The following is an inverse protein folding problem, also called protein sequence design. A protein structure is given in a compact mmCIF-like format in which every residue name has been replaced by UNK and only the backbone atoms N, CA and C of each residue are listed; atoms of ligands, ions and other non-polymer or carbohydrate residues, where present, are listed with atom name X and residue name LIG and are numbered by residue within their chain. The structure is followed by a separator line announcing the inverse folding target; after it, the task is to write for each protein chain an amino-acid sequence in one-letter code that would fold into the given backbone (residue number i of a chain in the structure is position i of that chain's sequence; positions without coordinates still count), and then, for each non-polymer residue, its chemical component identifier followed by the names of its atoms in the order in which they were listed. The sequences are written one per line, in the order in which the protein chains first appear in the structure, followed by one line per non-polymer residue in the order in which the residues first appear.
data_IF_105367452907
#
_entry.id   IF_105367452907
#
_cell.length_a   1.000
_cell.length_b   1.000
_cell.length_c   1.000
_cell.angle_alpha   90.00
_cell.angle_beta   90.00
_cell.angle_gamma   90.00
#
_symmetry.space_group_name_H-M   'P 1'
#
loop_
_entity.id
_entity.type
_entity.pdbx_description
1 polymer ?
#
# COMPACT_ATOMS: atom_id res chain seq x y z
N UNK A 1 -13.47 53.03 33.20
CA UNK A 1 -12.69 53.02 32.05
C UNK A 1 -12.17 51.56 31.59
N UNK A 2 -11.17 50.57 32.91
CA UNK A 2 -10.72 49.60 32.20
C UNK A 2 -11.63 48.47 32.45
N UNK A 3 -13.09 48.04 32.33
CA UNK A 3 -13.86 47.37 32.33
C UNK A 3 -14.32 47.34 30.41
N UNK A 4 -14.55 48.47 30.25
CA UNK A 4 -14.53 48.74 29.05
C UNK A 4 -13.79 48.22 27.88
N UNK A 5 -12.71 48.08 28.13
CA UNK A 5 -11.49 48.19 27.41
C UNK A 5 -10.84 46.66 27.56
N UNK A 6 -11.28 45.47 28.81
CA UNK A 6 -11.39 44.46 28.47
C UNK A 6 -12.36 43.69 27.50
N UNK A 7 -13.30 44.35 27.71
CA UNK A 7 -14.37 43.39 26.66
C UNK A 7 -14.72 43.73 25.16
N UNK A 8 -13.90 45.38 24.69
CA UNK A 8 -13.27 45.22 23.64
C UNK A 8 -12.16 44.68 23.20
N UNK A 9 -11.42 44.44 24.08
CA UNK A 9 -10.14 42.99 23.20
C UNK A 9 -10.79 41.61 23.56
N UNK A 10 -11.54 41.56 24.02
CA UNK A 10 -12.10 40.22 24.35
C UNK A 10 -13.31 40.32 22.85
N UNK A 11 -13.37 40.68 22.31
CA UNK A 11 -14.68 41.15 21.21
C UNK A 11 -13.40 40.72 20.01
N UNK A 12 -12.64 41.67 19.78
CA UNK A 12 -11.20 41.69 18.76
C UNK A 12 -10.68 40.27 19.18
N UNK A 13 -10.31 39.66 19.95
CA UNK A 13 -10.25 37.98 19.89
C UNK A 13 -10.74 36.95 19.75
N UNK A 14 -12.04 37.22 19.46
CA UNK A 14 -13.09 36.63 19.50
C UNK A 14 -13.63 36.16 17.77
N UNK A 15 -13.63 37.69 17.25
CA UNK A 15 -13.36 38.55 15.96
C UNK A 15 -12.32 37.57 15.45
N UNK A 16 -11.09 37.43 15.46
CA UNK A 16 -9.92 36.97 14.78
C UNK A 16 -9.75 35.96 14.86
N UNK A 17 -10.34 35.08 15.75
CA UNK A 17 -10.42 33.67 15.91
C UNK A 17 -11.45 32.73 15.46
N UNK A 18 -12.40 33.61 14.97
CA UNK A 18 -13.81 33.54 14.03
C UNK A 18 -13.63 33.81 12.29
N UNK A 19 -12.74 34.79 12.35
CA UNK A 19 -11.89 34.27 11.08
C UNK A 19 -11.77 33.71 10.53
N UNK A 20 -10.52 33.68 11.58
CA UNK A 20 -9.10 32.39 11.62
C UNK A 20 -9.99 30.87 10.92
N UNK A 21 -11.18 30.70 11.83
CA UNK A 21 -11.46 29.70 11.65
C UNK A 21 -11.95 29.18 10.45
N UNK A 22 -13.03 30.35 9.72
CA UNK A 22 -13.85 30.18 8.60
C UNK A 22 -12.89 30.62 7.69
N UNK A 23 -11.98 31.55 7.95
CA UNK A 23 -10.58 30.89 6.61
C UNK A 23 -10.56 29.62 6.45
N UNK A 24 -9.93 29.11 7.42
CA UNK A 24 -9.51 27.59 7.62
C UNK A 24 -10.62 26.77 7.14
N UNK A 25 -11.52 26.77 7.74
CA UNK A 25 -12.85 26.14 6.89
C UNK A 25 -13.19 26.25 5.53
N UNK A 26 -13.06 27.46 5.05
CA UNK A 26 -13.07 27.72 3.93
C UNK A 26 -12.20 27.24 2.81
N UNK A 27 -10.84 27.07 3.05
CA UNK A 27 -9.86 26.24 2.41
C UNK A 27 -10.03 24.92 2.36
N UNK A 28 -10.19 24.23 3.54
CA UNK A 28 -10.63 22.75 3.60
C UNK A 28 -11.85 22.50 2.77
N UNK A 29 -12.65 23.25 2.54
CA UNK A 29 -14.07 23.22 2.22
C UNK A 29 -13.49 23.26 0.34
N UNK A 30 -12.84 24.08 0.04
CA UNK A 30 -12.62 24.89 -1.60
C UNK A 30 -11.28 23.34 -1.70
N UNK A 31 -10.60 22.98 -0.75
CA UNK A 31 -9.31 21.67 -1.50
C UNK A 31 -10.38 20.54 -1.58
N UNK A 32 -11.57 20.34 -0.91
CA UNK A 32 -11.87 19.53 -0.82
C UNK A 32 -12.91 19.06 -2.38
N UNK A 33 -13.36 20.29 -2.67
CA UNK A 33 -14.31 20.83 -3.93
C UNK A 33 -13.41 20.11 -5.03
N UNK A 34 -12.14 21.43 -5.13
CA UNK A 34 -10.79 20.67 -5.71
C UNK A 34 -10.72 19.74 -6.06
N UNK A 35 -10.48 18.63 -5.07
CA UNK A 35 -10.18 17.32 -5.25
C UNK A 35 -11.37 16.47 -5.73
N UNK A 36 -12.52 16.44 -5.45
CA UNK A 36 -13.73 16.17 -6.19
C UNK A 36 -13.97 16.61 -7.73
N UNK A 37 -13.10 17.77 -8.17
CA UNK A 37 -13.48 17.50 -9.77
C UNK A 37 -12.33 17.26 -10.39
N UNK A 38 -11.35 17.33 -9.88
CA UNK A 38 -10.23 17.04 -10.38
C UNK A 38 -10.40 15.15 -10.29
N UNK A 39 -11.20 14.84 -9.28
CA UNK A 39 -11.80 13.10 -9.68
C UNK A 39 -12.65 12.98 -10.58
N UNK A 40 -13.79 13.58 -10.67
CA UNK A 40 -14.41 13.51 -11.86
C UNK A 40 -13.96 13.75 -13.12
N UNK A 41 -12.90 14.92 -13.33
CA UNK A 41 -12.19 14.98 -14.72
C UNK A 41 -11.53 13.90 -15.33
N UNK A 42 -10.71 12.74 -14.09
CA UNK A 42 -9.90 11.90 -14.11
C UNK A 42 -11.42 10.15 -14.53
N UNK A 43 -12.21 10.44 -14.01
CA UNK A 43 -13.29 9.37 -14.18
C UNK A 43 -13.05 8.83 -15.54
N UNK A 44 -13.36 9.14 -16.60
CA UNK A 44 -13.19 8.30 -18.25
C UNK A 44 -12.13 7.87 -18.10
N UNK A 45 -11.19 8.29 -17.80
CA UNK A 45 -9.68 7.48 -17.87
C UNK A 45 -9.71 5.87 -17.16
N UNK A 46 -10.77 6.07 -16.41
CA UNK A 46 -11.08 4.61 -15.17
C UNK A 46 -12.15 3.88 -15.75
N UNK A 47 -12.98 4.52 -16.55
CA UNK A 47 -14.22 3.88 -16.78
C UNK A 47 -13.40 2.38 -17.75
N UNK A 48 -13.51 1.23 -17.69
CA UNK A 48 -13.38 0.25 -18.56
C UNK A 48 -14.24 0.62 -19.83
N UNK A 49 -13.77 -0.87 -20.86
CA UNK A 49 -14.60 -0.93 -21.68
C UNK A 49 -15.54 -1.85 -21.22
N UNK A 50 -17.03 -2.24 -21.83
CA UNK A 50 -17.67 -3.29 -21.71
C UNK A 50 -17.16 -4.35 -21.88
N UNK A 51 -15.64 -4.56 -22.41
CA UNK A 51 -15.32 -6.56 -22.45
C UNK A 51 -13.98 -5.99 -22.69
N UNK A 52 -13.22 -6.53 -21.41
CA UNK A 52 -11.73 -6.68 -21.39
C UNK A 52 -11.02 -7.55 -22.09
N UNK A 53 -10.26 -6.91 -22.28
CA UNK A 53 -9.10 -8.06 -23.02
C UNK A 53 -8.67 -9.20 -22.11
N UNK A 54 -7.54 -9.96 -22.59
CA UNK A 54 -7.04 -10.69 -21.61
C UNK A 54 -6.39 -9.98 -20.47
N UNK A 55 -6.24 -10.32 -19.10
CA UNK A 55 -5.25 -10.40 -17.96
C UNK A 55 -3.90 -9.68 -18.85
N UNK A 56 -3.04 -9.23 -17.68
CA UNK A 56 -1.99 -8.08 -18.92
C UNK A 56 -1.86 -7.69 -19.59
N UNK A 57 -3.01 -7.11 -20.19
CA UNK A 57 -3.74 -6.33 -21.86
C UNK A 57 -3.74 -5.13 -20.87
N UNK A 58 -2.94 -3.92 -21.77
CA UNK A 58 -2.97 -2.48 -21.81
C UNK A 58 -4.48 -1.99 -22.20
N UNK A 59 -5.42 -1.70 -21.34
CA UNK A 59 -6.33 -0.55 -21.85
C UNK A 59 -6.20 0.54 -22.51
N UNK A 60 -5.26 1.28 -21.80
CA UNK A 60 -5.04 2.80 -22.08
C UNK A 60 -3.97 3.62 -21.56
N UNK A 61 -3.11 4.36 -21.82
CA UNK A 61 -2.19 5.12 -21.90
C UNK A 61 -2.28 6.17 -22.08
N UNK A 62 -2.50 7.00 -20.55
CA UNK A 62 -1.90 8.83 -20.83
C UNK A 62 -0.58 9.23 -20.28
N UNK A 63 0.25 10.38 -20.12
CA UNK A 63 0.77 11.16 -19.57
C UNK A 63 0.68 10.96 -17.84
N UNK A 64 0.97 11.08 -17.12
CA UNK A 64 0.80 10.90 -15.80
C UNK A 64 0.69 12.54 -15.60
N UNK A 65 -0.19 13.52 -15.17
CA UNK A 65 -0.36 14.81 -15.26
C UNK A 65 -1.93 14.87 -14.46
N UNK A 66 -1.65 16.17 -13.43
CA UNK A 66 -3.10 16.47 -12.63
C UNK A 66 -3.13 17.95 -13.17
N UNK A 67 -3.58 18.00 -14.77
CA UNK A 67 -3.84 19.91 -14.72
C UNK A 67 -4.28 20.33 -14.03
N UNK A 68 -5.35 20.25 -13.50
CA UNK A 68 -6.41 20.78 -12.41
C UNK A 68 -5.66 21.02 -10.76
N UNK A 69 -4.74 20.72 -10.57
CA UNK A 69 -3.80 20.87 -9.36
C UNK A 69 -2.74 21.80 -9.54
N UNK A 70 -2.22 21.92 -11.00
CA UNK A 70 -0.96 22.55 -11.51
C UNK A 70 0.38 21.50 -11.15
N UNK A 71 0.16 20.56 -10.44
CA UNK A 71 0.85 19.46 -9.99
C UNK A 71 1.77 19.00 -11.55
N UNK A 72 2.77 19.06 -11.47
CA UNK A 72 3.73 17.93 -12.58
C UNK A 72 4.52 17.35 -11.91
N UNK A 73 4.74 15.99 -11.95
CA UNK A 73 5.99 15.11 -11.40
C UNK A 73 7.33 15.30 -11.90
N UNK A 74 7.96 16.16 -11.40
CA UNK A 74 9.30 16.35 -12.15
C UNK A 74 10.47 14.94 -12.04
N UNK A 75 10.26 14.57 -12.51
CA UNK A 75 11.08 13.38 -12.51
C UNK A 75 12.53 13.34 -13.45
N UNK A 76 13.26 13.86 -13.39
CA UNK A 76 14.59 13.94 -14.38
C UNK A 76 14.87 12.69 -14.83
N UNK A 77 15.16 12.32 -16.73
CA UNK A 77 15.44 11.73 -17.27
C UNK A 77 14.66 10.52 -17.14
N UNK A 78 13.50 10.67 -16.79
CA UNK A 78 12.30 9.55 -16.95
C UNK A 78 10.80 10.30 -17.73
N UNK A 79 10.22 9.23 -18.20
CA UNK A 79 8.58 9.84 -18.38
C UNK A 79 7.73 9.07 -17.90
N UNK A 80 6.41 9.76 -17.20
CA UNK A 80 5.49 9.06 -16.09
C UNK A 80 4.31 9.07 -17.16
N UNK A 81 3.68 7.65 -16.75
CA UNK A 81 2.87 7.65 -17.44
C UNK A 81 1.15 6.91 -16.42
N UNK A 82 -0.24 7.09 -17.02
CA UNK A 82 -1.07 6.81 -15.85
C UNK A 82 -1.18 5.46 -16.98
N UNK A 83 -1.30 4.62 -16.41
CA UNK A 83 -1.81 2.81 -17.36
C UNK A 83 -2.90 2.63 -16.69
N UNK A 84 -4.14 2.17 -17.62
CA UNK A 84 -5.16 1.55 -17.46
C UNK A 84 -5.18 -0.24 -17.93
N UNK A 85 -4.93 -1.04 -17.12
CA UNK A 85 -4.85 -2.53 -17.26
C UNK A 85 -5.68 -3.48 -16.71
N UNK A 86 -5.53 -4.63 -17.55
CA UNK A 86 -6.33 -5.77 -17.51
C UNK A 86 -6.11 -6.79 -16.12
N UNK A 87 -6.24 -7.15 -14.89
CA UNK A 87 -6.09 -7.31 -13.99
C UNK A 87 -6.91 -8.93 -14.09
N UNK A 88 -6.70 -9.89 -12.88
CA UNK A 88 -7.87 -10.80 -12.58
C UNK A 88 -8.57 -11.07 -11.19
N UNK A 89 -9.32 -11.16 -10.88
CA UNK A 89 -9.69 -10.97 -9.38
C UNK A 89 -9.99 -12.81 -9.20
N UNK A 90 -10.22 -13.17 -7.36
CA UNK A 90 -9.36 -14.53 -7.22
C UNK A 90 -10.23 -15.85 -7.89
N UNK A 91 -11.64 -15.22 -8.15
CA UNK A 91 -12.60 -16.04 -9.09
C UNK A 91 -12.65 -16.36 -10.42
N UNK A 92 -10.85 -15.56 -10.84
CA UNK A 92 -10.73 -15.88 -12.37
C UNK A 92 -11.13 -14.87 -13.17
N UNK A 93 -12.18 -13.89 -12.85
CA UNK A 93 -12.92 -12.97 -13.77
C UNK A 93 -11.65 -11.75 -14.43
N UNK A 94 -11.75 -11.42 -15.29
CA UNK A 94 -11.15 -10.28 -15.75
C UNK A 94 -11.62 -8.99 -14.77
N UNK A 95 -10.58 -8.00 -14.58
CA UNK A 95 -11.23 -6.72 -13.71
C UNK A 95 -10.51 -5.36 -14.06
N UNK A 96 -10.60 -4.21 -14.34
CA UNK A 96 -9.74 -3.24 -14.08
C UNK A 96 -8.76 -2.74 -13.37
N UNK A 97 -7.84 -2.44 -13.18
CA UNK A 97 -6.45 -1.78 -12.56
C UNK A 97 -6.18 -0.25 -13.02
N UNK A 98 -5.96 0.50 -12.30
CA UNK A 98 -5.06 1.59 -12.81
C UNK A 98 -3.36 1.54 -11.98
N UNK A 99 -2.58 2.00 -12.81
CA UNK A 99 -1.26 2.13 -12.32
C UNK A 99 -0.68 3.22 -12.72
N UNK A 100 0.78 3.78 -12.17
CA UNK A 100 1.62 4.50 -12.53
C UNK A 100 2.82 3.81 -13.34
N UNK A 101 3.34 4.08 -14.25
CA UNK A 101 4.38 3.54 -15.21
C UNK A 101 5.48 4.79 -15.61
N UNK A 102 6.72 4.41 -14.54
CA UNK A 102 7.88 5.26 -15.07
C UNK A 102 9.08 4.89 -15.75
N UNK A 103 9.27 5.30 -16.85
CA UNK A 103 10.33 4.45 -18.25
C UNK A 103 10.94 5.84 -18.09
N UNK A 104 12.27 5.09 -18.10
CA UNK A 104 14.10 6.19 -18.03
C UNK A 104 14.00 6.56 -19.20
N UNK A 105 14.28 7.86 -19.83
CA UNK A 105 14.33 8.03 -21.28
C UNK A 105 16.11 7.38 -21.72
N UNK A 106 16.74 6.95 -21.25
CA UNK A 106 17.97 6.28 -21.08
C UNK A 106 17.97 5.33 -22.51
N UNK A 107 18.78 5.17 -23.24
CA UNK A 107 18.68 3.60 -24.37
C UNK A 107 18.24 2.33 -23.67
N UNK A 108 17.38 1.52 -23.91
CA UNK A 108 16.76 0.38 -22.87
C UNK A 108 18.13 -0.86 -23.40
N UNK A 109 18.37 -1.51 -23.14
CA UNK A 109 19.51 -2.53 -23.19
C UNK A 109 18.85 -3.63 -23.95
N UNK A 110 19.68 -4.77 -25.18
CA UNK A 110 19.34 -5.60 -26.04
C UNK A 110 18.38 -6.35 -25.13
N UNK A 111 18.53 -7.03 -23.97
CA UNK A 111 17.18 -7.71 -23.42
C UNK A 111 16.08 -7.18 -23.00
N UNK A 112 15.97 -6.04 -22.86
CA UNK A 112 14.53 -4.97 -22.33
C UNK A 112 15.27 -4.96 -21.20
N UNK A 113 14.34 -3.56 -20.56
CA UNK A 113 14.69 -3.49 -19.04
C UNK A 113 14.39 -3.90 -17.74
N UNK A 114 14.77 -4.16 -16.42
CA UNK A 114 14.74 -4.68 -15.61
C UNK A 114 13.28 -3.94 -14.88
N UNK A 115 12.26 -4.83 -14.65
CA UNK A 115 10.62 -3.67 -13.62
C UNK A 115 10.46 -4.18 -12.65
N UNK A 116 10.75 -3.06 -11.95
CA UNK A 116 10.17 -3.14 -10.47
C UNK A 116 8.82 -3.32 -10.48
N UNK A 117 8.19 -3.86 -9.91
CA UNK A 117 6.67 -3.50 -9.79
C UNK A 117 6.62 -3.42 -8.19
N UNK A 118 5.84 -1.74 -7.74
CA UNK A 118 5.52 -1.34 -6.69
C UNK A 118 4.47 -1.53 -6.14
N UNK A 119 4.45 -2.23 -4.95
CA UNK A 119 2.70 -2.51 -4.52
C UNK A 119 3.07 -1.50 -3.13
N UNK A 120 1.83 -0.39 -3.21
CA UNK A 120 1.64 -0.07 -2.54
C UNK A 120 1.06 0.28 -0.76
N UNK A 121 1.37 1.10 -0.17
CA UNK A 121 0.71 0.42 0.93
C UNK A 121 -0.92 1.03 1.60
N UNK A 122 -1.32 0.87 2.54
CA UNK A 122 -2.97 1.21 2.64
C UNK A 122 -3.19 2.71 2.37
N UNK A 123 -4.32 2.70 1.56
CA UNK A 123 -4.74 4.62 1.58
C UNK A 123 -5.81 4.41 1.29
N UNK A 124 -7.23 3.69 1.95
CA UNK A 124 -8.42 3.72 1.66
C UNK A 124 -8.69 3.01 0.55
N UNK A 125 -10.20 2.77 0.39
CA UNK A 125 -10.64 1.59 -0.45
C UNK A 125 -12.12 2.79 -1.49
N UNK A 126 -11.95 3.83 -1.26
CA UNK A 126 -12.37 5.24 -2.15
C UNK A 126 -11.73 5.57 -3.49
N UNK A 127 -12.52 5.16 -4.15
CA UNK A 127 -11.92 5.32 -5.87
C UNK A 127 -10.55 7.06 -5.99
N UNK A 128 -11.06 7.61 -4.89
CA UNK A 128 -10.39 9.18 -4.96
C UNK A 128 -8.84 8.87 -4.03
N UNK A 129 -8.90 7.72 -3.85
CA UNK A 129 -7.49 7.00 -2.66
C UNK A 129 -6.43 6.23 -3.94
N UNK A 130 -6.96 6.26 -5.31
CA UNK A 130 -6.31 4.99 -5.88
C UNK A 130 -5.03 6.07 -6.07
N UNK A 131 -3.54 5.56 -6.23
CA UNK A 131 -1.95 6.54 -5.91
C UNK A 131 -2.06 6.92 -7.85
N UNK A 132 -2.59 6.57 -8.66
CA UNK A 132 -2.32 7.49 -9.91
C UNK A 132 -3.24 8.15 -10.15
N UNK A 133 -4.31 8.35 -9.54
CA UNK A 133 -5.32 9.15 -9.80
C UNK A 133 -4.90 10.80 -8.46
N UNK A 134 -3.97 10.62 -7.93
CA UNK A 134 -3.49 11.48 -6.79
C UNK A 134 -2.39 12.01 -7.02
N UNK A 135 -1.73 13.42 -6.83
CA UNK A 135 -0.28 13.86 -7.16
C UNK A 135 0.58 13.81 -6.26
N UNK A 136 -0.14 12.72 -4.87
CA UNK A 136 0.86 12.61 -3.88
C UNK A 136 0.86 10.80 -4.10
N UNK A 137 0.88 10.32 -5.00
CA UNK A 137 0.74 9.02 -5.06
C UNK A 137 2.36 8.51 -5.51
N UNK A 138 3.20 8.68 -5.67
CA UNK A 138 4.80 8.81 -5.31
C UNK A 138 5.12 8.99 -4.36
N UNK A 139 4.68 9.69 -3.22
CA UNK A 139 5.16 10.10 -1.95
C UNK A 139 6.29 9.07 -1.34
N UNK A 140 5.73 7.74 -1.25
CA UNK A 140 6.22 6.69 -0.60
C UNK A 140 7.47 6.25 -1.53
N UNK A 141 7.39 6.69 -3.03
CA UNK A 141 8.43 6.31 -3.90
C UNK A 141 9.69 7.49 -3.70
N UNK A 142 9.64 8.67 -2.92
CA UNK A 142 11.29 9.84 -2.86
C UNK A 142 11.70 8.97 -2.45
N UNK A 143 13.04 9.51 -2.76
CA UNK A 143 14.17 8.71 -2.37
C UNK A 143 14.96 7.49 -3.01
N UNK A 144 13.81 6.97 -3.70
CA UNK A 144 14.79 5.61 -4.34
C UNK A 144 13.64 5.86 -5.95
N UNK A 145 13.01 6.36 -6.10
CA UNK A 145 12.28 6.17 -8.02
C UNK A 145 13.25 6.87 -8.39
N UNK A 146 13.44 7.66 -8.41
CA UNK A 146 15.13 8.41 -9.21
C UNK A 146 16.40 7.21 -9.38
N UNK A 147 16.83 6.76 -8.04
CA UNK A 147 17.55 6.26 -8.51
C UNK A 147 17.57 4.28 -8.93
N UNK A 148 16.41 4.29 -9.13
CA UNK A 148 15.80 3.14 -9.93
C UNK A 148 15.80 3.74 -12.00
N UNK A 149 15.09 4.54 -11.77
CA UNK A 149 15.23 5.74 -13.35
C UNK A 149 16.75 5.39 -13.84
N UNK A 150 17.67 5.59 -12.69
CA UNK A 150 19.41 6.18 -13.12
C UNK A 150 20.14 4.96 -13.74
N UNK A 151 19.47 3.30 -13.27
CA UNK A 151 19.78 2.53 -13.05
C UNK A 151 19.00 1.59 -14.54
N UNK A 152 18.03 2.45 -15.32
CA UNK A 152 17.19 2.16 -16.16
C UNK A 152 16.16 1.47 -16.10
N UNK A 153 15.68 0.99 -15.11
CA UNK A 153 14.93 -0.03 -14.89
C UNK A 153 13.41 0.64 -15.21
N UNK A 154 12.24 -0.09 -15.21
CA UNK A 154 11.48 0.93 -15.64
C UNK A 154 10.45 0.32 -14.45
N UNK A 155 9.32 0.92 -13.40
CA UNK A 155 8.78 0.85 -12.41
C UNK A 155 7.21 1.00 -13.01
N UNK A 156 6.67 0.29 -11.80
CA UNK A 156 5.25 0.17 -12.34
C UNK A 156 4.56 -0.23 -10.99
N UNK A 157 3.88 0.66 -10.77
CA UNK A 157 2.78 0.88 -9.14
C UNK A 157 1.37 0.94 -9.82
N UNK A 158 0.96 -0.58 -9.22
CA UNK A 158 -0.20 -1.18 -9.64
C UNK A 158 -1.02 -0.18 -8.60
N UNK A 159 -2.29 0.10 -8.47
CA UNK A 159 -3.18 1.09 -7.79
C UNK A 159 -4.21 -0.38 -7.34
N UNK A 160 -4.14 -1.33 -7.68
CA UNK A 160 -5.08 -2.45 -7.24
C UNK A 160 -6.36 -2.69 -7.67
N UNK A 161 -6.88 -3.80 -8.14
CA UNK A 161 -8.27 -3.69 -8.59
C UNK A 161 -9.42 -3.47 -7.83
N UNK A 162 -10.73 -2.52 -8.11
CA UNK A 162 -11.12 -1.91 -7.13
C UNK A 162 -11.17 -0.17 -6.30
N UNK A 163 -9.93 -0.16 -6.54
CA UNK A 163 -9.32 1.24 -6.40
C UNK A 163 -9.11 1.93 -7.47
N UNK A 164 -10.06 2.45 -7.28
CA UNK A 164 -10.27 4.17 -8.78
C UNK A 164 -11.10 3.06 -9.73
N UNK A 165 -11.38 2.02 -9.87
CA UNK A 165 -11.78 1.27 -10.53
C UNK A 165 -13.35 0.47 -10.06
N UNK A 166 -14.00 -0.36 -11.40
CA UNK A 166 -15.43 -1.09 -10.81
C UNK A 166 -15.07 -1.93 -9.78
N UNK A 167 -15.71 -1.99 -8.80
CA UNK A 167 -15.99 -3.46 -7.49
C UNK A 167 -15.04 -2.93 -6.42
N UNK A 168 -15.19 -3.66 -5.38
CA UNK A 168 -14.27 -3.45 -4.23
C UNK A 168 -13.01 -3.77 -4.47
N UNK A 169 -12.19 -2.73 -3.91
CA UNK A 169 -10.33 -3.44 -3.72
C UNK A 169 -10.62 -4.80 -2.93
N UNK A 170 -9.69 -5.68 -2.75
CA UNK A 170 -9.79 -7.14 -2.08
C UNK A 170 -8.38 -6.79 -1.37
N UNK A 171 -8.67 -5.58 -0.09
CA UNK A 171 -7.80 -5.52 0.79
C UNK A 171 -7.12 -6.70 1.49
N UNK A 172 -5.55 -6.72 1.56
CA UNK A 172 -4.89 -7.88 2.40
C UNK A 172 -5.28 -9.18 1.55
N UNK A 173 -5.85 -9.39 0.65
CA UNK A 173 -6.77 -11.01 -0.31
C UNK A 173 -5.17 -11.18 -0.88
N UNK A 174 -4.74 -12.19 -0.62
CA UNK A 174 -3.11 -12.43 -1.16
C UNK A 174 -3.64 -12.53 -2.60
N UNK A 175 -4.30 -13.16 -3.02
CA UNK A 175 -4.51 -13.61 -4.39
C UNK A 175 -4.50 -12.57 -5.37
N UNK A 176 -5.54 -11.79 -4.93
CA UNK A 176 -5.83 -11.12 -6.09
C UNK A 176 -4.56 -9.68 -5.85
N UNK A 177 -4.08 -9.61 -4.89
CA UNK A 177 -2.73 -8.25 -4.72
C UNK A 177 -2.08 -8.96 -5.56
N UNK A 178 -1.50 -10.16 -5.38
CA UNK A 178 -0.58 -10.85 -6.72
C UNK A 178 -1.07 -10.99 -7.92
N UNK A 179 -2.30 -11.38 -8.15
CA UNK A 179 -2.90 -11.23 -9.47
C UNK A 179 -2.27 -9.45 -10.14
N UNK A 180 -2.50 -8.28 -9.48
CA UNK A 180 -2.70 -7.25 -9.76
C UNK A 180 -1.03 -6.42 -9.49
N UNK A 181 -0.15 -7.30 -9.15
CA UNK A 181 1.40 -6.84 -9.47
C UNK A 181 1.42 -7.95 -10.38
N UNK A 182 1.64 -8.78 -10.83
CA UNK A 182 2.04 -10.17 -11.93
C UNK A 182 1.19 -9.00 -13.08
N UNK A 183 0.18 -8.66 -13.22
CA UNK A 183 -0.59 -8.18 -14.52
C UNK A 183 0.11 -7.16 -14.58
N UNK A 184 0.39 -6.11 -13.90
CA UNK A 184 0.95 -4.84 -14.17
C UNK A 184 2.40 -5.24 -14.64
N UNK A 185 2.90 -5.91 -14.08
CA UNK A 185 4.47 -6.32 -15.00
C UNK A 185 3.97 -7.07 -16.31
N UNK A 186 3.05 -7.85 -16.77
CA UNK A 186 2.92 -7.97 -18.21
C UNK A 186 2.42 -6.95 -18.74
N UNK A 187 1.27 -6.05 -18.31
CA UNK A 187 0.94 -4.78 -19.03
C UNK A 187 1.85 -4.22 -19.59
N UNK A 188 3.14 -3.31 -18.18
CA UNK A 188 3.96 -2.85 -19.07
C UNK A 188 5.23 -3.54 -20.10
N UNK A 189 5.11 -4.69 -19.83
CA UNK A 189 5.94 -5.37 -20.90
C UNK A 189 4.77 -4.90 -22.43
N UNK A 190 3.48 -5.04 -21.97
CA UNK A 190 3.36 -5.00 -23.76
C UNK A 190 3.35 -3.35 -24.03
N UNK A 191 3.84 -2.55 -23.05
CA UNK A 191 4.16 -0.83 -23.52
C UNK A 191 5.14 -1.05 -24.38
N UNK A 192 5.41 -0.28 -25.80
CA UNK A 192 6.53 0.01 -26.75
C UNK A 192 7.20 0.80 -26.00
N UNK A 193 6.89 1.78 -25.25
CA UNK A 193 7.58 2.87 -24.83
C UNK A 193 8.59 2.09 -23.75
N UNK A 194 8.38 1.47 -23.27
CA UNK A 194 8.82 0.63 -21.51
C UNK A 194 10.06 -0.41 -22.08
N UNK A 195 9.91 -1.02 -23.29
CA UNK A 195 10.81 -1.66 -23.49
C UNK A 195 11.58 -2.81 -22.61
N UNK A 196 10.53 -3.17 -21.38
CA UNK A 196 10.53 -3.67 -20.65
C UNK A 196 10.39 -5.43 -20.96
N UNK A 197 11.87 -6.45 -20.16
CA UNK A 197 11.89 -7.48 -20.17
C UNK A 197 10.92 -8.54 -19.07
N UNK A 198 11.51 -9.42 -18.79
CA UNK A 198 10.65 -10.51 -18.70
C UNK A 198 10.66 -10.87 -16.57
N UNK A 199 12.35 -10.07 -16.77
CA UNK A 199 12.57 -10.35 -15.63
C UNK A 199 12.17 -8.86 -14.47
N UNK A 200 11.59 -9.27 -13.39
CA UNK A 200 11.31 -8.23 -12.33
C UNK A 200 11.64 -8.67 -11.17
N UNK A 201 11.51 -7.82 -9.97
CA UNK A 201 11.37 -7.58 -8.74
C UNK A 201 10.25 -7.30 -7.99
N UNK A 202 9.77 -7.43 -7.17
CA UNK A 202 8.71 -6.44 -6.04
C UNK A 202 9.55 -5.95 -4.97
N UNK A 203 8.97 -4.78 -5.22
CA UNK A 203 9.12 -3.98 -3.83
C UNK A 203 7.74 -3.67 -2.90
N UNK A 204 7.40 -3.34 -1.33
CA UNK A 204 6.55 -2.54 -1.35
C UNK A 204 6.34 -2.30 0.00
N UNK A 205 5.27 -1.60 0.37
CA UNK A 205 5.40 -0.82 1.95
C UNK A 205 3.82 -1.37 2.57
N UNK A 206 4.18 -1.79 3.87
CA UNK A 206 3.42 -2.07 4.99
C UNK A 206 2.05 -3.18 4.06
N UNK A 207 0.53 -3.18 3.55
CA UNK A 207 -0.04 -3.75 2.98
C UNK A 207 0.89 -4.11 1.35
N UNK A 208 1.20 -3.13 0.44
CA UNK A 208 2.70 -3.46 -0.34
C UNK A 208 3.37 -4.37 0.14
N UNK A 209 4.05 -4.47 1.17
CA UNK A 209 4.51 -5.77 2.53
C UNK A 209 4.35 -6.83 1.81
N UNK A 210 2.55 -6.73 2.31
CA UNK A 210 2.09 -8.21 2.24
C UNK A 210 1.76 -8.83 0.90
N UNK A 211 1.77 -7.76 0.15
CA UNK A 211 1.41 -8.22 -1.30
C UNK A 211 3.19 -8.78 -2.12
N UNK A 212 4.14 -8.21 -1.54
CA UNK A 212 5.43 -8.19 -2.29
C UNK A 212 5.97 -10.21 -1.69
N UNK A 213 5.58 -10.25 -0.39
CA UNK A 213 5.70 -11.48 0.32
C UNK A 213 4.95 -12.31 -0.41
N UNK A 214 3.84 -12.18 -0.38
CA UNK A 214 2.83 -13.51 -1.20
C UNK A 214 3.08 -13.56 -2.67
N UNK A 215 3.57 -12.46 -3.55
CA UNK A 215 3.98 -12.30 -4.76
C UNK A 215 5.67 -13.45 -4.91
N UNK A 216 6.70 -12.90 -3.66
CA UNK A 216 7.54 -14.29 -3.60
C UNK A 216 7.05 -15.78 -3.49
N UNK A 217 5.95 -16.18 -2.96
CA UNK A 217 5.15 -16.94 -3.11
C UNK A 217 4.53 -17.89 -3.87
N UNK A 218 3.66 -17.26 -4.96
CA UNK A 218 2.70 -17.34 -5.71
C UNK A 218 2.97 -17.49 -6.65
N UNK A 219 3.79 -16.07 -7.34
CA UNK A 219 4.24 -16.03 -8.64
C UNK A 219 5.05 -16.94 -9.23
N UNK A 220 5.85 -17.20 -8.97
CA UNK A 220 6.67 -18.29 -9.76
C UNK A 220 5.89 -19.50 -9.72
N UNK A 221 4.55 -19.63 -9.84
CA UNK A 221 3.59 -21.08 -10.28
C UNK A 221 2.39 -19.97 -10.86
N UNK A 222 2.34 -18.72 -10.57
CA UNK A 222 0.87 -17.94 -11.50
C UNK A 222 1.83 -17.29 -12.77
N UNK A 223 3.18 -17.14 -12.83
CA UNK A 223 3.08 -16.04 -13.79
C UNK A 223 5.07 -16.89 -14.25
N UNK A 224 4.74 -18.16 -15.00
CA UNK A 224 5.79 -18.95 -15.27
C UNK A 224 6.81 -18.19 -16.67
N UNK A 225 5.50 -17.15 -17.01
CA UNK A 225 6.39 -16.10 -18.29
C UNK A 225 6.97 -15.28 -17.79
N UNK A 226 7.16 -14.91 -16.67
CA UNK A 226 7.91 -14.06 -15.95
C UNK A 226 9.10 -14.38 -14.62
N UNK A 227 10.07 -13.91 -15.00
CA UNK A 227 11.13 -14.68 -13.89
C UNK A 227 11.43 -13.34 -13.16
N UNK A 228 10.92 -13.93 -11.55
CA UNK A 228 11.14 -12.94 -10.56
C UNK A 228 12.26 -13.29 -9.85
N UNK A 229 13.18 -11.98 -9.64
CA UNK A 229 14.01 -12.18 -9.18
C UNK A 229 14.12 -12.28 -7.34
N UNK A 230 13.55 -11.93 -6.85
CA UNK A 230 14.04 -11.40 -5.55
C UNK A 230 12.27 -10.35 -5.73
N UNK A 231 11.96 -10.60 -3.89
CA UNK A 231 11.01 -9.48 -3.42
C UNK A 231 11.62 -8.76 -2.40
N UNK A 232 11.50 -7.71 -2.00
CA UNK A 232 11.38 -6.51 -1.13
C UNK A 232 10.04 -6.34 -0.85
N UNK A 233 10.30 -6.26 1.07
CA UNK A 233 8.96 -5.23 2.05
C UNK A 233 9.45 -4.80 2.85
N UNK A 234 9.15 -3.51 2.72
CA UNK A 234 9.56 -2.44 3.82
C UNK A 234 8.16 -2.38 4.93
N UNK A 235 8.48 -2.25 6.59
CA UNK A 235 7.26 -2.60 7.37
C UNK A 235 6.32 -3.32 6.93
N UNK A 236 6.37 -4.98 6.53
CA UNK A 236 5.19 -5.77 5.64
C UNK A 236 4.10 -5.90 6.97
N UNK A 237 3.45 -5.99 7.16
CA UNK A 237 2.32 -6.37 7.27
C UNK A 237 1.45 -8.06 7.19
N UNK A 238 2.95 -9.17 7.73
CA UNK A 238 3.54 -10.44 7.40
C UNK A 238 3.01 -11.01 8.90
N UNK A 239 3.13 -10.79 9.68
CA UNK A 239 2.32 -12.00 11.35
C UNK A 239 1.38 -11.32 11.50
N UNK A 240 0.01 -11.62 10.50
CA UNK A 240 -1.23 -10.59 10.74
C UNK A 240 -1.97 -11.25 12.30
N UNK A 241 -2.03 -12.33 12.81
CA UNK A 241 -2.37 -12.90 13.61
C UNK A 241 -1.96 -11.97 14.86
N UNK A 242 -0.38 -12.18 15.25
CA UNK A 242 0.30 -11.22 16.39
C UNK A 242 -0.18 -9.39 16.45
N UNK A 243 -0.25 -8.76 14.77
CA UNK A 243 -0.47 -7.79 14.54
C UNK A 243 -2.11 -7.35 15.03
N UNK A 244 -2.79 -7.94 14.92
CA UNK A 244 -4.61 -8.18 15.26
C UNK A 244 -4.64 -7.86 16.88
N UNK A 245 -4.35 -9.26 17.42
CA UNK A 245 -3.97 -9.09 18.88
C UNK A 245 -3.31 -8.28 19.79
N UNK A 246 -2.32 -7.05 18.90
CA UNK A 246 -1.83 -5.67 19.21
C UNK A 246 -2.69 -5.10 19.75
N UNK A 247 -3.42 -4.96 18.35
CA UNK A 247 -4.44 -3.47 17.87
C UNK A 247 -5.60 -3.56 17.44
N UNK A 248 -6.07 -4.51 17.79
CA UNK A 248 -7.65 -4.57 16.96
C UNK A 248 -8.70 -3.62 17.87
N UNK A 249 -8.44 -3.28 19.30
CA UNK A 249 -9.33 -2.25 19.94
C UNK A 249 -8.37 -0.72 20.15
N UNK A 250 -7.14 -0.48 19.04
CA UNK A 250 -7.26 0.84 19.04
C UNK A 250 -7.42 1.41 17.57
N UNK A 251 -6.86 2.48 17.60
CA UNK A 251 -6.51 3.50 16.37
C UNK A 251 -6.73 2.66 14.86
N UNK A 252 -5.92 1.70 14.66
CA UNK A 252 -5.84 0.68 14.18
C UNK A 252 -6.80 -0.46 13.64
N UNK A 253 -7.56 -0.67 14.72
CA UNK A 253 -8.66 -1.21 14.27
C UNK A 253 -9.81 -0.33 13.42
N UNK A 254 -9.96 0.72 13.73
CA UNK A 254 -10.73 2.25 13.36
C UNK A 254 -10.10 1.75 12.20
N UNK A 255 -9.90 1.92 11.19
CA UNK A 255 -8.44 2.34 9.59
C UNK A 255 -9.04 0.86 9.22
N UNK A 256 -8.29 -0.37 9.62
CA UNK A 256 -7.93 -1.63 9.01
C UNK A 256 -8.84 -2.35 8.65
N UNK A 257 -9.78 -2.54 9.67
CA UNK A 257 -10.87 -3.11 10.43
C UNK A 257 -12.24 -3.18 9.31
N UNK A 258 -12.37 -1.46 9.11
CA UNK A 258 -14.15 -1.57 8.10
C UNK A 258 -12.95 -2.02 6.60
N UNK A 259 -11.51 -1.72 6.11
CA UNK A 259 -11.21 -2.54 4.65
C UNK A 259 -11.05 -4.13 4.80
N UNK A 260 -10.64 -4.52 5.76
CA UNK A 260 -11.08 -5.92 6.21
C UNK A 260 -12.07 -6.34 5.84
N UNK A 261 -13.26 -5.65 6.68
CA UNK A 261 -14.43 -6.48 6.59
C UNK A 261 -14.90 -6.51 5.32
N UNK A 262 -15.00 -5.23 4.37
CA UNK A 262 -15.61 -5.55 3.00
C UNK A 262 -14.81 -6.34 2.48
N UNK A 263 -13.06 -6.64 2.22
CA UNK A 263 -12.52 -7.27 1.27
C UNK A 263 -12.90 -8.63 1.55
N UNK A 264 -12.78 -8.86 2.98
CA UNK A 264 -12.45 -10.51 3.47
C UNK A 264 -14.47 -11.21 3.20
N UNK A 265 -15.31 -10.38 3.43
CA UNK A 265 -16.71 -10.79 3.20
C UNK A 265 -16.95 -10.92 1.64
N UNK A 266 -16.26 -10.44 0.88
CA UNK A 266 -16.48 -11.02 -0.44
C UNK A 266 -15.96 -12.28 -0.78
N UNK A 267 -14.65 -12.34 -0.08
CA UNK A 267 -14.20 -14.12 -0.63
C UNK A 267 -15.10 -14.97 0.84
N UNK A 268 -15.45 -14.90 1.69
CA UNK A 268 -15.96 -15.59 2.41
C UNK A 268 -17.47 -14.43 3.60
N UNK A 269 -18.74 -14.58 2.29
CA UNK A 269 -20.21 -14.23 2.62
C UNK A 269 -20.50 -14.39 4.01
N UNK A 270 -19.53 -15.60 4.67
CA UNK A 270 -20.54 -15.80 6.20
C UNK A 270 -19.62 -15.53 7.34
N UNK A 271 -18.87 -14.31 7.21
CA UNK A 271 -17.90 -13.90 7.60
C UNK A 271 -18.51 -12.75 8.98
N UNK A 272 -18.72 -13.30 10.20
CA UNK A 272 -19.56 -13.02 11.22
C UNK A 272 -19.55 -11.24 11.26
N UNK A 273 -20.16 -10.71 11.53
CA UNK A 273 -19.83 -9.11 11.57
C UNK A 273 -20.78 -8.85 13.41
N UNK A 274 -22.02 -9.15 12.87
CA UNK A 274 -22.90 -8.96 14.70
C UNK A 274 -21.95 -9.87 15.25
N UNK A 275 -21.81 -9.34 16.87
CA UNK A 275 -20.97 -10.09 17.80
C UNK A 275 -19.38 -9.77 17.69
N UNK A 276 -18.95 -9.67 16.73
CA UNK A 276 -17.63 -8.97 16.24
C UNK A 276 -17.56 -7.93 16.36
N UNK A 277 -18.22 -7.27 15.44
CA UNK A 277 -17.89 -5.79 15.41
C UNK A 277 -18.90 -4.79 16.18
N UNK A 278 -18.34 -3.95 16.87
CA UNK A 278 -19.21 -2.63 17.65
C UNK A 278 -20.94 -2.07 16.73
N UNK A 279 -21.64 -1.53 17.38
CA UNK A 279 -22.73 -1.14 16.22
C UNK A 279 -21.96 -0.22 15.80
N UNK A 280 -21.37 1.28 16.34
CA UNK A 280 -20.63 2.22 15.67
C UNK A 280 -20.07 1.43 14.62
N UNK A 281 -18.81 0.61 14.35
CA UNK A 281 -18.39 -0.17 13.63
C UNK A 281 -19.53 -0.41 12.30
N UNK A 282 -20.50 -1.25 12.87
CA UNK A 282 -21.50 -1.46 11.93
C UNK A 282 -21.84 -0.60 10.88
N UNK A 283 -22.61 0.79 11.88
CA UNK A 283 -22.92 1.83 11.22
C UNK A 283 -21.89 2.89 10.45
N UNK A 284 -21.04 2.00 10.15
CA UNK A 284 -19.91 3.46 9.70
C UNK A 284 -18.95 3.00 8.77
N UNK A 285 -18.67 1.59 8.74
CA UNK A 285 -17.98 0.79 7.99
C UNK A 285 -17.27 1.27 6.11
N UNK A 286 -18.81 0.95 5.62
CA UNK A 286 -18.67 1.17 4.28
C UNK A 286 -18.29 2.99 4.05
N UNK A 287 -18.50 3.47 5.13
CA UNK A 287 -18.03 4.99 4.69
C UNK A 287 -16.85 5.43 5.27
N UNK A 288 -16.27 4.39 6.45
CA UNK A 288 -14.71 4.49 6.68
C UNK A 288 -13.70 3.89 5.70
N UNK A 289 -14.40 2.76 5.17
CA UNK A 289 -13.27 2.37 3.80
C UNK A 289 -13.06 2.92 2.90
N UNK A 290 -14.36 4.17 2.43
CA UNK A 290 -14.43 4.72 1.30
C UNK A 290 -13.39 6.32 1.72
N UNK A 291 -13.31 6.30 2.99
CA UNK A 291 -12.55 7.74 3.21
C UNK A 291 -10.84 7.40 2.86
N UNK A 292 -9.94 7.95 2.56
CA UNK A 292 -8.04 7.50 1.71
C UNK A 292 -8.21 7.86 3.96
N UNK A 293 -6.79 7.10 3.74
CA UNK A 293 -6.25 7.06 4.62
C UNK A 293 -6.10 8.40 5.91
N UNK A 294 -5.51 8.99 5.64
CA UNK A 294 -5.20 10.21 6.35
C UNK A 294 -6.65 10.48 7.24
N UNK A 295 -7.76 10.55 6.33
CA UNK A 295 -9.40 10.98 7.15
C UNK A 295 -9.48 10.11 8.21
N UNK A 296 -9.57 8.72 7.78
CA UNK A 296 -9.49 7.49 8.27
C UNK A 296 -8.90 7.20 9.75
N UNK A 297 -7.56 7.60 9.91
CA UNK A 297 -6.63 7.52 10.66
C UNK A 297 -7.21 8.92 11.68
N UNK A 298 -7.65 10.25 11.01
CA UNK A 298 -8.15 11.23 12.09
C UNK A 298 -9.20 10.96 12.57
N UNK A 299 -10.17 10.27 12.45
CA UNK A 299 -11.81 9.80 12.83
C UNK A 299 -11.51 8.83 13.24
N UNK A 300 -10.36 7.52 13.26
CA UNK A 300 -10.24 6.62 14.18
C UNK A 300 -9.56 7.22 15.10
N UNK A 301 -8.18 7.93 15.47
CA UNK A 301 -7.66 8.83 16.30
C UNK A 301 -9.05 9.37 17.39
N UNK A 302 -10.12 10.00 17.06
CA UNK A 302 -11.03 10.65 17.64
C UNK A 302 -12.02 9.83 18.31
N UNK A 303 -12.19 8.42 17.93
CA UNK A 303 -13.23 7.80 18.10
C UNK A 303 -12.59 6.60 19.42
N UNK A 304 -11.25 6.53 19.26
CA UNK A 304 -10.59 5.92 20.01
C UNK A 304 -10.16 6.76 21.60
N UNK A 305 -9.80 8.13 20.91
CA UNK A 305 -10.03 9.35 22.59
C UNK A 305 -11.65 9.41 23.08
N UNK A 306 -12.20 8.67 22.38
CA UNK A 306 -13.64 8.94 22.87
C UNK A 306 -14.00 7.18 23.60
N UNK A 307 -13.33 6.46 23.63
CA UNK A 307 -13.20 5.04 24.19
C UNK A 307 -14.04 4.04 23.56
N UNK A 308 -14.19 4.50 22.26
CA UNK A 308 -14.70 3.49 21.02
C UNK A 308 -13.78 2.63 20.64
N UNK A 309 -13.93 1.19 20.43
CA UNK A 309 -13.61 0.36 19.38
C UNK A 309 -14.48 0.29 18.22
N UNK A 310 -13.53 -0.10 17.54
CA UNK A 310 -14.38 -0.82 15.91
C UNK A 310 -14.87 -2.46 15.93
N UNK A 311 -13.84 -2.70 17.00
CA UNK A 311 -14.86 -4.10 17.42
C UNK A 311 -14.66 -4.34 18.79
N UNK A 312 -16.07 -5.53 18.91
CA UNK A 312 -16.73 -5.65 19.95
C UNK A 312 -15.72 -6.41 21.32
N UNK A 313 -15.25 -7.29 20.62
CA UNK A 313 -14.39 -8.67 21.10
C UNK A 313 -12.86 -9.05 20.47
N UNK A 314 -11.86 -9.37 20.75
CA UNK A 314 -10.93 -9.65 20.39
C UNK A 314 -11.61 -10.30 18.78
N UNK A 315 -10.88 -10.02 17.12
CA UNK A 315 -11.89 -11.00 16.57
C UNK A 315 -10.93 -12.22 16.08
N UNK A 316 -9.39 -12.51 16.49
CA UNK A 316 -9.29 -13.45 16.92
C UNK A 316 -10.00 -14.67 17.69
N UNK A 317 -11.15 -14.05 18.60
CA UNK A 317 -12.10 -14.89 19.69
C UNK A 317 -12.72 -15.89 18.79
N UNK A 318 -13.33 -14.91 17.53
CA UNK A 318 -14.09 -15.93 16.23
C UNK A 318 -13.41 -16.62 15.27
N UNK A 319 -13.51 -17.67 15.58
CA UNK A 319 -12.93 -19.22 14.51
C UNK A 319 -13.08 -18.54 12.99
N UNK A 320 -13.97 -17.95 12.59
CA UNK A 320 -14.39 -17.26 10.78
C UNK A 320 -12.81 -16.31 10.69
N UNK A 321 -13.19 -15.12 11.40
CA UNK A 321 -12.25 -14.52 11.45
C UNK A 321 -10.41 -14.44 11.44
N UNK A 322 -10.14 -15.74 12.58
CA UNK A 322 -8.98 -16.17 12.98
C UNK A 322 -8.74 -17.04 11.60
N UNK A 323 -9.37 -17.56 11.15
CA UNK A 323 -9.19 -18.51 9.75
C UNK A 323 -8.47 -17.62 8.73
N UNK A 324 -9.30 -16.63 8.51
CA UNK A 324 -9.33 -16.26 7.54
C UNK A 324 -7.70 -15.47 7.37
N UNK A 325 -7.52 -14.54 8.52
CA UNK A 325 -6.16 -13.84 8.94
C UNK A 325 -5.18 -14.91 9.03
N UNK A 326 -5.02 -16.12 9.49
CA UNK A 326 -4.15 -17.13 9.24
C UNK A 326 -3.71 -17.87 7.61
N UNK A 327 -5.23 -17.89 6.96
CA UNK A 327 -4.58 -17.54 5.36
C UNK A 327 -4.30 -16.33 4.79
N UNK A 328 -4.52 -15.23 5.39
CA UNK A 328 -3.73 -14.09 4.69
C UNK A 328 -2.46 -13.76 5.42
N UNK A 329 -1.95 -14.38 6.07
CA UNK A 329 -0.49 -14.37 6.88
C UNK A 329 0.63 -15.44 5.63
N UNK A 330 1.66 -14.15 5.10
CA UNK A 330 2.20 -14.69 4.47
C UNK A 330 3.62 -16.10 4.88
N UNK A 331 3.39 -17.27 4.30
CA UNK A 331 4.26 -18.21 4.51
C UNK A 331 5.71 -17.73 4.34
N UNK A 332 6.59 -18.57 4.98
CA UNK A 332 8.17 -18.45 4.67
C UNK A 332 8.51 -18.97 3.24
N UNK A 333 9.38 -17.90 2.57
CA UNK A 333 9.65 -17.82 1.00
C UNK A 333 10.35 -19.61 1.09
N UNK A 334 10.57 -20.17 -0.26
CA UNK A 334 12.08 -21.20 -0.43
C UNK A 334 13.18 -20.49 -0.25
N UNK A 335 13.71 -21.04 -0.28
CA UNK A 335 15.74 -20.94 0.19
C UNK A 335 16.35 -20.07 -1.40
N UNK A 336 15.60 -20.27 -2.60
CA UNK A 336 15.61 -19.52 -4.25
C UNK A 336 15.23 -19.01 -4.67
N UNK A 337 14.00 -18.67 -3.67
CA UNK A 337 13.28 -16.80 -3.56
C UNK A 337 13.92 -15.62 -2.40
N UNK A 338 14.67 -15.01 -2.95
CA UNK A 338 15.55 -13.92 -1.91
C UNK A 338 14.32 -13.18 -1.77
N UNK A 339 14.46 -12.82 -0.29
CA UNK A 339 13.51 -11.77 0.20
C UNK A 339 14.67 -10.89 1.25
N UNK A 340 14.55 -9.55 1.51
CA UNK A 340 14.72 -8.49 1.91
C UNK A 340 13.52 -7.73 2.84
N UNK A 341 13.65 -7.82 3.91
CA UNK A 341 12.60 -7.04 5.11
C UNK A 341 13.04 -5.81 5.99
N UNK A 342 12.71 -4.78 5.65
CA UNK A 342 13.20 -3.83 6.71
C UNK A 342 12.18 -3.25 7.48
N UNK A 343 12.57 -2.98 8.77
CA UNK A 343 11.51 -2.49 9.77
C UNK A 343 11.93 -1.61 10.66
N UNK A 344 11.08 -0.25 10.21
CA UNK A 344 11.54 0.23 11.24
C UNK A 344 11.39 0.36 13.04
N UNK A 345 12.12 0.82 14.20
CA UNK A 345 12.05 0.11 15.59
C UNK A 345 11.00 1.33 16.08
N UNK A 346 10.92 2.65 15.33
CA UNK A 346 9.50 3.44 16.12
C UNK A 346 8.40 3.47 15.50
N UNK A 347 8.08 2.02 14.74
CA UNK A 347 6.58 2.00 13.84
C UNK A 347 5.49 1.56 14.70
N UNK A 348 4.53 2.16 14.98
CA UNK A 348 3.76 2.15 15.48
C UNK A 348 2.19 1.55 15.16
N UNK A 349 2.44 1.02 13.71
CA UNK A 349 1.62 0.75 12.75
C UNK A 349 1.52 -0.89 12.91
N UNK A 350 2.78 -0.98 12.44
CA UNK A 350 3.15 -2.54 12.14
C UNK A 350 4.01 -2.69 13.07
N UNK A 351 4.10 -2.88 14.14
CA UNK A 351 5.04 -2.72 16.01
C UNK A 351 6.32 -3.60 15.37
N UNK A 352 7.25 -3.44 15.46
CA UNK A 352 8.60 -3.88 15.33
C UNK A 352 8.54 -5.83 15.79
N UNK A 353 7.84 -6.06 16.89
CA UNK A 353 7.98 -7.42 17.32
C UNK A 353 7.17 -8.34 16.76
N UNK A 354 6.24 -8.12 15.19
CA UNK A 354 5.67 -8.90 15.10
C UNK A 354 6.88 -9.55 14.11
N UNK A 355 7.55 -8.75 13.27
CA UNK A 355 8.21 -9.28 12.28
C UNK A 355 9.84 -9.39 12.84
N UNK A 356 9.62 -9.12 13.94
CA UNK A 356 11.19 -9.96 14.63
C UNK A 356 10.42 -11.44 14.95
N UNK A 357 9.00 -11.95 14.87
CA UNK A 357 8.92 -13.53 14.60
C UNK A 357 8.91 -14.16 13.31
N UNK A 358 8.61 -12.92 12.12
CA UNK A 358 9.13 -13.30 10.71
C UNK A 358 9.94 -13.57 11.00
N UNK A 359 11.13 -12.95 11.04
CA UNK A 359 12.56 -12.80 11.23
C UNK A 359 13.02 -14.42 11.59
N UNK A 360 12.93 -14.68 13.24
CA UNK A 360 12.69 -16.14 13.30
C UNK A 360 12.31 -17.24 12.63
N UNK A 361 11.25 -17.41 12.56
CA UNK A 361 10.05 -18.45 11.97
C UNK A 361 10.79 -18.51 10.37
N UNK A 362 11.04 -17.57 9.49
CA UNK A 362 11.76 -17.51 8.60
C UNK A 362 13.00 -17.93 8.23
N UNK A 363 13.93 -17.86 9.18
CA UNK A 363 15.32 -18.13 9.20
C UNK A 363 15.51 -19.63 9.66
N UNK A 364 14.07 -20.36 10.70
CA UNK A 364 14.27 -21.25 10.88
C UNK A 364 13.92 -22.23 10.01
N UNK A 365 12.75 -21.73 8.85
CA UNK A 365 12.80 -22.26 7.99
C UNK A 365 13.49 -22.40 6.45
N UNK A 366 14.35 -22.01 6.83
CA UNK A 366 15.38 -22.28 5.73
C UNK A 366 15.45 -20.96 4.80
N UNK A 367 14.27 -20.39 4.25
CA UNK A 367 14.43 -18.76 3.85
C UNK A 367 15.91 -17.81 3.36
N UNK A 368 16.08 -17.41 2.53
CA UNK A 368 16.70 -16.60 2.15
C UNK A 368 16.68 -15.29 2.59
N UNK A 369 16.51 -14.35 3.43
CA UNK A 369 16.50 -13.28 4.39
C UNK A 369 17.34 -12.10 4.39
N UNK A 370 17.15 -11.24 4.02
CA UNK A 370 17.75 -10.50 4.42
C UNK A 370 17.28 -9.32 5.22
N UNK A 371 17.40 -9.19 6.57
CA UNK A 371 16.24 -8.52 7.55
C UNK A 371 17.50 -7.07 7.97
N UNK A 372 16.82 -5.95 7.40
CA UNK A 372 17.40 -4.49 8.15
C UNK A 372 16.15 -3.87 9.17
N UNK A 373 16.86 -3.57 10.37
CA UNK A 373 16.32 -3.06 11.48
C UNK A 373 16.86 -1.32 11.23
N UNK A 374 15.63 -0.18 11.63
CA UNK A 374 15.99 0.76 11.41
C UNK A 374 15.68 1.61 12.66
N UNK A 375 16.67 2.29 13.24
CA UNK A 375 16.66 2.64 14.43
C UNK A 375 15.18 3.65 14.84
N UNK A 376 15.37 5.11 14.83
CA UNK A 376 14.05 5.97 14.68
C UNK A 376 13.13 6.30 13.15
N UNK A 377 13.21 5.07 12.89
CA UNK A 377 11.79 5.40 11.89
C UNK A 377 10.52 4.94 11.79
N UNK A 378 10.13 5.57 12.30
CA UNK A 378 8.44 5.03 12.10
C UNK A 378 7.87 4.71 10.38
N UNK A 379 6.13 4.26 10.93
CA UNK A 379 5.82 3.25 9.74
C UNK A 379 5.38 3.98 8.32
N UNK A 380 5.54 5.31 8.19
CA UNK A 380 5.17 6.33 7.15
C UNK A 380 6.54 6.88 6.51
N UNK A 381 8.00 6.10 7.21
CA UNK A 381 8.91 6.26 6.63
C UNK A 381 9.76 5.62 6.10
N UNK A 382 9.44 4.00 6.73
CA UNK A 382 9.83 2.60 6.13
C UNK A 382 10.51 2.56 4.63
N UNK A 383 9.40 2.52 3.84
CA UNK A 383 9.75 2.22 2.12
C UNK A 383 10.88 3.80 2.23
N UNK A 384 10.79 5.08 2.58
CA UNK A 384 11.34 5.68 1.96
C UNK A 384 13.06 5.55 2.57
N UNK A 385 13.14 5.33 3.48
CA UNK A 385 14.15 5.39 4.56
C UNK A 385 15.13 3.94 3.76
N UNK A 386 14.32 3.20 3.64
CA UNK A 386 15.09 1.48 3.21
C UNK A 386 14.91 1.23 1.95
N UNK A 387 14.65 2.35 1.29
CA UNK A 387 14.28 2.54 -0.65
C UNK A 387 16.25 2.40 -1.27
N UNK A 388 17.32 3.44 -0.70
CA UNK A 388 18.30 2.95 -1.10
C UNK A 388 19.32 2.04 -1.08
N UNK A 389 19.04 0.85 -0.01
CA UNK A 389 19.43 0.11 0.79
C UNK A 389 18.98 -0.93 -0.23
N UNK A 390 17.01 -1.41 -0.70
CA UNK A 390 16.50 -2.31 -1.37
C UNK A 390 17.22 -2.05 -2.61
N UNK A 391 17.06 -0.66 -3.42
CA UNK A 391 17.72 -0.46 -4.57
C UNK A 391 19.12 -1.13 -4.98
N UNK A 392 20.03 -1.03 -4.34
CA UNK A 392 21.16 -1.80 -3.65
C UNK A 392 20.64 -3.60 -4.21
N UNK A 393 20.27 -3.78 -3.04
CA UNK A 393 19.50 -5.02 -2.98
C UNK A 393 19.26 -5.85 -4.27
N UNK A 394 18.14 -4.62 -4.68
CA UNK A 394 17.70 -5.15 -6.69
C UNK A 394 18.63 -5.40 -7.19
N UNK A 395 19.68 -4.42 -7.40
CA UNK A 395 20.45 -4.37 -8.33
C UNK A 395 21.31 -5.70 -8.45
N UNK A 396 21.70 -5.76 -7.15
CA UNK A 396 22.47 -7.35 -7.04
C UNK A 396 21.37 -8.46 -7.88
N UNK A 397 20.05 -8.70 -7.21
CA UNK A 397 19.57 -9.60 -7.83
C UNK A 397 19.36 -9.97 -9.05
N UNK A 398 19.56 -8.60 -9.85
CA UNK A 398 18.78 -8.48 -11.17
C UNK A 398 20.79 -8.64 -12.06
N UNK A 399 21.93 -8.52 -10.73
CA UNK A 399 23.06 -9.13 -11.28
C UNK A 399 23.37 -10.32 -11.46
N UNK A 400 21.82 -11.33 -11.00
CA UNK A 400 22.72 -12.50 -10.84
C UNK A 400 23.37 -13.36 -9.40
N UNK A 401 23.78 -11.85 -8.74
CA UNK A 401 24.53 -12.23 -7.18
C UNK A 401 23.78 -12.68 -6.05
N UNK A 402 24.56 -13.77 -5.51
CA UNK A 402 23.85 -14.21 -4.48
C UNK A 402 23.18 -13.37 -3.45
N UNK A 403 21.79 -13.02 -3.01
CA UNK A 403 21.40 -12.52 -1.65
C UNK A 403 21.92 -12.85 -0.96
N UNK A 404 22.77 -11.59 0.51
CA UNK A 404 22.89 -11.75 1.76
C UNK A 404 22.14 -12.52 2.88
N UNK A 405 22.19 -13.02 3.71
CA UNK A 405 21.41 -13.87 4.64
C UNK A 405 21.75 -13.45 6.00
N UNK A 406 20.57 -12.61 6.77
CA UNK A 406 21.43 -12.07 8.39
C UNK A 406 20.62 -12.83 9.24
N UNK A 407 20.61 -14.21 9.11
CA UNK A 407 19.99 -15.24 10.33
C UNK A 407 20.60 -15.06 11.30
N UNK A 408 21.91 -15.15 10.86
CA UNK A 408 22.81 -14.94 12.30
C UNK A 408 23.40 -14.07 12.94
N UNK A 409 21.91 -12.80 12.80
CA UNK A 409 22.05 -11.54 13.21
C UNK A 409 20.55 -11.61 14.58
N UNK A 410 20.20 -11.88 15.73
CA UNK A 410 19.52 -11.97 16.39
C UNK A 410 18.69 -10.42 15.75
N UNK A 411 17.08 -10.45 16.06
CA UNK A 411 16.31 -9.68 16.29
C UNK A 411 16.56 -8.12 17.26
N UNK A 412 16.62 -7.23 17.12
CA UNK A 412 17.04 -6.29 17.90
C UNK A 412 16.10 -6.15 19.26
N UNK A 413 14.32 -6.59 19.22
CA UNK A 413 13.18 -6.44 19.73
C UNK A 413 13.08 -8.13 19.39
N UNK A 414 12.14 -8.21 21.10
CA UNK A 414 11.95 -10.04 21.28
C UNK A 414 11.05 -9.81 20.44
N UNK A 415 10.42 -11.39 20.17
CA UNK A 415 9.57 -11.99 19.13
C UNK A 415 8.40 -11.62 19.88
N UNK A 416 8.09 -11.12 20.58
CA UNK A 416 6.77 -11.34 21.98
C UNK A 416 6.04 -9.88 22.17
N UNK A 417 5.15 -9.70 22.59
CA UNK A 417 4.52 -8.49 23.21
C UNK A 417 5.27 -8.11 24.33
N UNK A 418 5.62 -6.64 24.32
CA UNK A 418 6.04 -6.18 25.91
C UNK A 418 5.00 -6.49 27.08
N UNK A 419 5.94 -7.21 27.54
CA UNK A 419 5.07 -7.37 29.11
C UNK A 419 4.61 -6.05 29.37
N UNK A 420 2.80 -6.32 30.10
CA UNK A 420 1.84 -4.55 30.34
C UNK A 420 2.62 -4.07 31.64
#
# INVERSE_FOLDING_TARGET
MVVKAGRVILYIVLAVLLVGTMTGVGIVLGSVAQTRSDQESLTPFYTPPATLPAPGSVIRTEPLTFPDTGFTLDLPGATAYRMLYVSTRPDGTPAASGAMVFVPNSPAPPDGRPVVAWAHGTVGMGDACAPSRSPRGTNDMSGWLEQMMSLGWVVVATDYVGLGTPGPELYLVAEAEVDDVINSVRAVRAMPEAQASARYAVFGHSQGGHSSLWAGHLAPEKAPDLELVGVAAAAPAAELTPIVEAQWDGVVGWVIGPEALIAWQYGDPQLPVEGVVTRPGIDNYERLADECINLAALEGLARNKLGQSFFEIDPLDSPTWKAVVDQQTPPPLPADMPVMVSQGLADQVVLPWPNAILQEKWCAAGSTLSMEWMGDVDHMKAAIVSGPQVVAWIADRFAGRPAPRTCDVPPPVPPRPPSP
#
